data_IF_562463764601
#
_entry.id   IF_562463764601
#
_cell.length_a   1.000
_cell.length_b   1.000
_cell.length_c   1.000
_cell.angle_alpha   90.00
_cell.angle_beta   90.00
_cell.angle_gamma   90.00
#
_symmetry.space_group_name_H-M   'P 1'
#
loop_
_entity.id
_entity.type
_entity.pdbx_description
1 polymer ?
#
# COMPACT_ATOMS: atom_id res chain seq x y z
N UNK A 1 9.23 -8.40 -11.38
CA UNK A 1 9.22 -7.06 -10.53
C UNK A 1 9.15 -5.80 -11.32
N UNK A 2 9.07 -4.66 -10.56
CA UNK A 2 9.14 -3.60 -10.78
C UNK A 2 10.24 -2.80 -10.34
N UNK A 3 11.39 -1.79 -10.81
CA UNK A 3 12.57 -0.78 -10.84
C UNK A 3 11.77 0.07 -10.95
N UNK A 4 12.11 0.56 -9.69
CA UNK A 4 11.49 2.25 -9.97
C UNK A 4 12.78 3.12 -9.54
N UNK A 5 13.24 4.20 -10.13
CA UNK A 5 14.68 4.59 -10.14
C UNK A 5 14.23 6.19 -9.84
N UNK A 6 14.86 6.59 -9.05
CA UNK A 6 14.45 8.01 -8.43
C UNK A 6 15.98 9.13 -8.49
N UNK A 7 15.36 10.49 -9.61
CA UNK A 7 16.31 11.51 -9.40
C UNK A 7 16.14 12.39 -9.83
N UNK A 8 16.17 13.42 -8.90
CA UNK A 8 15.65 15.06 -9.55
C UNK A 8 16.15 15.50 -10.56
N UNK A 9 17.47 15.43 -10.78
CA UNK A 9 18.04 15.45 -12.11
C UNK A 9 17.67 14.79 -13.24
N UNK A 10 17.60 13.62 -13.29
CA UNK A 10 17.02 12.53 -14.32
C UNK A 10 18.51 11.87 -14.67
N UNK A 11 20.03 12.28 -14.33
CA UNK A 11 20.66 11.99 -15.15
C UNK A 11 22.24 11.58 -14.15
N UNK A 12 21.43 10.35 -13.36
CA UNK A 12 22.89 9.79 -12.93
C UNK A 12 23.07 8.42 -13.44
N UNK A 13 24.65 8.57 -13.76
CA UNK A 13 24.90 7.54 -15.01
C UNK A 13 24.91 6.11 -14.33
N UNK A 14 24.70 5.59 -12.37
CA UNK A 14 24.23 4.54 -11.80
C UNK A 14 23.02 4.33 -11.97
N UNK A 15 21.77 5.11 -12.19
CA UNK A 15 20.13 4.80 -12.62
C UNK A 15 20.10 3.96 -13.77
N UNK A 16 20.90 4.73 -15.05
CA UNK A 16 20.61 4.30 -16.15
C UNK A 16 21.25 3.10 -16.45
N UNK A 17 22.08 2.24 -15.75
CA UNK A 17 22.69 1.34 -15.50
C UNK A 17 22.04 0.41 -14.69
N UNK A 18 20.79 0.96 -13.53
CA UNK A 18 19.65 0.24 -13.20
C UNK A 18 18.60 -0.36 -13.90
N UNK A 19 17.98 0.77 -14.97
CA UNK A 19 16.91 0.46 -15.64
C UNK A 19 17.68 0.06 -16.79
N UNK A 20 18.88 -0.34 -17.57
CA UNK A 20 19.21 -1.21 -18.45
C UNK A 20 18.85 -2.46 -17.92
N UNK A 21 19.76 -2.62 -17.03
CA UNK A 21 19.81 -4.44 -16.26
C UNK A 21 18.07 -4.60 -15.96
N UNK A 22 17.60 -3.84 -15.47
CA UNK A 22 16.04 -4.26 -15.08
C UNK A 22 15.70 -4.86 -16.20
N UNK A 23 15.67 -3.93 -17.55
CA UNK A 23 14.95 -4.30 -18.58
C UNK A 23 15.28 -5.63 -19.21
N UNK A 24 17.13 -5.96 -19.23
CA UNK A 24 17.22 -7.00 -19.48
C UNK A 24 17.36 -8.33 -18.53
N UNK A 25 16.79 -7.92 -17.40
CA UNK A 25 16.13 -9.41 -16.27
C UNK A 25 14.53 -9.41 -16.18
N UNK A 26 13.93 -8.41 -17.70
CA UNK A 26 12.60 -8.38 -18.07
C UNK A 26 11.26 -7.73 -16.80
N UNK A 27 12.16 -7.20 -16.04
CA UNK A 27 11.48 -6.24 -14.93
C UNK A 27 10.50 -5.34 -15.94
N UNK A 28 9.60 -4.53 -15.55
CA UNK A 28 9.31 -3.18 -15.91
C UNK A 28 9.59 -1.95 -14.86
N UNK A 29 9.68 -0.96 -15.84
CA UNK A 29 10.96 0.16 -15.34
C UNK A 29 10.15 0.68 -15.29
N UNK A 30 10.03 1.86 -14.02
CA UNK A 30 9.50 3.94 -13.68
C UNK A 30 10.47 4.18 -13.38
N UNK A 31 10.65 5.77 -13.90
CA UNK A 31 11.42 6.71 -14.01
C UNK A 31 10.55 8.15 -13.11
N UNK A 32 10.99 8.13 -12.02
CA UNK A 32 10.71 9.16 -11.06
C UNK A 32 11.94 10.93 -11.33
N UNK A 33 11.57 11.95 -11.73
CA UNK A 33 12.06 12.74 -12.02
C UNK A 33 11.75 14.40 -11.71
N UNK A 34 12.43 14.98 -11.87
CA UNK A 34 12.06 16.58 -11.91
C UNK A 34 12.38 17.56 -13.29
N UNK A 35 13.19 16.84 -13.73
CA UNK A 35 13.61 17.24 -14.88
C UNK A 35 13.21 16.64 -16.10
N UNK A 36 12.22 17.16 -17.16
CA UNK A 36 11.61 16.56 -18.07
C UNK A 36 13.01 15.92 -19.53
N UNK A 37 14.16 16.69 -19.19
CA UNK A 37 15.19 16.79 -20.33
C UNK A 37 16.33 15.88 -19.40
N UNK A 38 15.95 14.99 -18.65
CA UNK A 38 16.54 13.96 -18.07
C UNK A 38 16.76 12.46 -18.66
N UNK A 39 17.91 11.87 -19.01
CA UNK A 39 17.93 10.86 -19.51
C UNK A 39 17.01 9.84 -18.79
N UNK A 40 16.38 9.37 -17.48
CA UNK A 40 15.49 8.56 -17.08
C UNK A 40 14.53 9.27 -17.87
N UNK A 41 14.03 10.30 -18.65
CA UNK A 41 13.03 10.29 -18.80
C UNK A 41 13.34 9.64 -20.17
N UNK A 42 14.01 9.30 -21.04
CA UNK A 42 13.80 8.72 -22.43
C UNK A 42 13.87 7.48 -22.48
N UNK A 43 14.79 6.55 -21.21
CA UNK A 43 15.20 5.19 -20.62
C UNK A 43 14.03 4.67 -20.03
N UNK A 44 13.55 5.23 -19.29
CA UNK A 44 12.61 4.31 -18.40
C UNK A 44 10.85 4.08 -19.16
N UNK A 45 10.97 2.75 -19.19
CA UNK A 45 9.49 2.36 -19.87
C UNK A 45 8.43 3.09 -19.30
N UNK A 46 8.30 3.37 -18.03
CA UNK A 46 7.01 4.61 -17.25
C UNK A 46 7.76 5.71 -17.05
N UNK A 47 6.99 7.17 -17.09
CA UNK A 47 7.99 8.17 -16.66
C UNK A 47 6.73 9.34 -15.95
N UNK A 48 7.37 9.32 -14.73
CA UNK A 48 6.75 10.16 -13.67
C UNK A 48 7.53 11.49 -13.28
N UNK A 49 7.34 12.81 -14.16
CA UNK A 49 7.85 13.96 -14.59
C UNK A 49 7.32 14.88 -13.40
N UNK A 50 7.64 15.21 -12.02
CA UNK A 50 7.35 16.18 -11.47
C UNK A 50 8.07 17.57 -11.69
N UNK A 51 7.59 18.43 -12.33
CA UNK A 51 8.37 19.76 -12.45
C UNK A 51 7.87 21.00 -11.62
N UNK A 52 8.88 21.17 -10.52
CA UNK A 52 8.46 21.87 -9.44
C UNK A 52 9.67 23.12 -9.31
N UNK A 53 9.55 23.59 -10.54
CA UNK A 53 10.79 24.26 -11.04
C UNK A 53 11.95 24.86 -10.01
N UNK A 54 12.72 25.84 -10.47
CA UNK A 54 14.08 26.48 -9.05
C UNK A 54 14.12 26.58 -7.81
N UNK A 55 15.06 25.58 -7.14
CA UNK A 55 15.04 24.99 -5.36
C UNK A 55 15.45 27.03 -4.98
N UNK A 56 14.52 27.32 -3.62
CA UNK A 56 14.91 28.08 -3.12
C UNK A 56 16.68 28.45 -2.40
N UNK A 57 17.26 26.73 -2.66
CA UNK A 57 18.55 27.09 -2.64
C UNK A 57 19.36 26.55 -3.94
N UNK A 58 19.90 27.31 -4.68
CA UNK A 58 20.14 26.91 -5.82
C UNK A 58 20.92 25.02 -6.23
N UNK A 59 20.19 24.20 -6.70
CA UNK A 59 20.49 22.66 -6.74
C UNK A 59 20.56 22.11 -5.34
N UNK A 60 20.24 22.58 -4.41
CA UNK A 60 19.36 21.81 -3.00
C UNK A 60 18.21 21.14 -3.23
N UNK A 61 18.02 19.69 -4.20
CA UNK A 61 17.27 19.06 -4.74
C UNK A 61 16.11 18.17 -3.69
N UNK A 62 16.69 17.97 -2.58
CA UNK A 62 16.37 17.73 -1.25
C UNK A 62 15.16 18.38 -0.69
N UNK A 63 15.09 19.52 -1.38
CA UNK A 63 13.77 19.97 -0.77
C UNK A 63 12.78 20.18 -1.80
N UNK A 64 12.02 20.77 -2.70
CA UNK A 64 10.61 20.52 -3.37
C UNK A 64 10.56 18.87 -4.20
N UNK A 65 12.07 19.08 -4.57
CA UNK A 65 12.33 17.67 -5.39
C UNK A 65 12.39 16.23 -5.07
N UNK A 66 12.89 16.47 -3.55
CA UNK A 66 12.62 15.19 -3.18
C UNK A 66 11.14 15.43 -2.04
N UNK A 67 11.07 16.68 -1.48
CA UNK A 67 9.17 16.31 -0.97
C UNK A 67 8.09 15.99 -2.17
N UNK A 68 8.54 16.35 -3.72
CA UNK A 68 7.74 15.50 -4.79
C UNK A 68 7.60 14.12 -4.70
N UNK A 69 8.93 13.44 -4.83
CA UNK A 69 9.68 11.92 -5.10
C UNK A 69 8.78 11.67 -3.75
N UNK A 70 8.64 12.07 -2.57
CA UNK A 70 7.68 11.41 -1.30
C UNK A 70 6.27 11.30 -1.60
N UNK A 71 5.93 12.21 -1.95
CA UNK A 71 4.33 12.35 -2.21
C UNK A 71 4.11 11.00 -3.48
N UNK A 72 5.24 10.59 -4.69
CA UNK A 72 4.77 9.93 -5.30
C UNK A 72 5.28 8.88 -5.08
N UNK A 73 5.60 8.46 -4.16
CA UNK A 73 6.48 7.33 -3.50
C UNK A 73 5.21 6.61 -2.79
N UNK A 74 4.59 7.98 -2.14
CA UNK A 74 3.75 7.45 -0.82
C UNK A 74 2.12 6.89 -1.39
N UNK A 75 2.04 7.55 -2.48
CA UNK A 75 1.03 7.43 -3.78
C UNK A 75 1.13 5.98 -4.53
N UNK A 76 2.32 5.38 -4.83
CA UNK A 76 2.26 4.17 -5.84
C UNK A 76 2.36 3.13 -4.67
N UNK A 77 3.00 3.46 -3.62
CA UNK A 77 2.92 2.27 -2.49
C UNK A 77 1.51 2.08 -1.96
N UNK A 78 1.14 3.16 -1.40
CA UNK A 78 -0.45 3.56 -1.33
C UNK A 78 -1.43 2.71 -1.88
N UNK A 79 -1.39 3.00 -3.41
CA UNK A 79 -2.07 3.03 -4.69
C UNK A 79 -2.41 0.99 -4.46
N UNK A 80 -1.16 0.75 -4.76
CA UNK A 80 -0.48 -0.48 -4.96
C UNK A 80 -1.32 -1.55 -3.66
N UNK A 81 -1.19 -0.91 -2.77
CA UNK A 81 -1.68 -1.67 -1.07
C UNK A 81 -3.27 -1.68 -1.26
N UNK A 82 -3.60 -0.71 -1.67
CA UNK A 82 -5.52 -0.22 -2.16
C UNK A 82 -5.75 -1.77 -2.71
N UNK A 83 -4.83 -1.61 -3.61
CA UNK A 83 -5.61 -2.46 -5.14
C UNK A 83 -5.41 -3.95 -4.38
N UNK A 84 -4.45 -4.38 -3.56
CA UNK A 84 -4.67 -5.61 -3.61
C UNK A 84 -5.24 -6.08 -1.71
N UNK A 85 -5.96 -4.75 -1.60
CA UNK A 85 -6.89 -5.49 -0.63
C UNK A 85 -6.23 -5.25 1.13
N UNK A 86 -5.28 -4.69 1.02
CA UNK A 86 -4.23 -4.34 2.31
C UNK A 86 -5.48 -3.16 3.46
N UNK A 87 -6.65 -2.68 2.75
CA UNK A 87 -7.92 -1.72 3.28
C UNK A 87 -8.93 -2.14 3.31
N UNK A 88 -9.70 -1.58 4.00
CA UNK A 88 -11.22 -1.72 3.66
C UNK A 88 -11.65 0.43 4.20
N UNK A 89 -12.38 0.34 2.88
CA UNK A 89 -12.88 1.76 2.84
C UNK A 89 -11.42 2.33 2.93
N UNK A 90 -11.49 3.52 4.17
CA UNK A 90 -9.88 4.12 4.59
C UNK A 90 -9.64 3.42 5.81
N UNK A 91 -9.82 2.27 6.04
CA UNK A 91 -8.62 1.38 7.54
C UNK A 91 -8.28 0.88 6.71
N UNK A 92 -7.11 0.43 7.36
CA UNK A 92 -5.85 -0.01 7.12
C UNK A 92 -5.74 -1.01 8.62
N UNK A 93 -6.77 -2.51 7.19
CA UNK A 93 -6.91 -3.35 7.78
C UNK A 93 -5.92 -4.83 8.43
N UNK A 94 -4.80 -4.05 7.62
CA UNK A 94 -3.76 -5.28 7.48
C UNK A 94 -2.44 -4.69 8.58
N UNK A 95 -2.63 -4.40 9.19
CA UNK A 95 -1.50 -3.45 10.60
C UNK A 95 -1.23 -4.87 11.09
N UNK A 96 0.42 -4.98 11.76
CA UNK A 96 0.98 -5.84 13.35
C UNK A 96 0.57 -5.14 13.92
N UNK A 97 -0.30 -5.59 14.63
CA UNK A 97 -0.55 -5.35 16.18
C UNK A 97 -0.03 -5.14 17.03
N UNK A 98 1.72 -4.66 17.30
CA UNK A 98 2.82 -5.01 17.82
C UNK A 98 3.15 -4.05 18.64
N UNK A 99 2.36 -3.31 19.06
CA UNK A 99 2.09 -2.13 20.55
C UNK A 99 1.22 -2.01 20.87
N UNK A 100 0.96 -1.55 22.28
CA UNK A 100 -0.38 -0.77 22.45
C UNK A 100 -0.91 0.17 21.59
N UNK A 101 -0.63 1.19 21.04
CA UNK A 101 -1.07 1.76 19.64
C UNK A 101 -1.49 1.69 18.77
N UNK A 102 -1.14 0.22 18.45
CA UNK A 102 -1.56 -0.18 17.11
C UNK A 102 -2.37 -1.14 17.84
N UNK A 103 -2.64 -1.89 19.09
CA UNK A 103 -3.87 -2.83 19.24
C UNK A 103 -4.99 -2.01 19.63
N UNK A 104 -4.87 -0.82 20.58
CA UNK A 104 -5.98 -0.38 20.51
C UNK A 104 -6.85 0.27 19.03
N UNK A 105 -6.12 0.88 18.22
CA UNK A 105 -6.38 1.16 16.89
C UNK A 105 -6.50 -0.30 16.38
N UNK A 106 -6.28 -1.70 16.20
CA UNK A 106 -7.02 -2.67 15.57
C UNK A 106 -8.25 -2.95 16.17
N UNK A 107 -8.16 -2.59 17.35
CA UNK A 107 -10.11 -2.73 18.43
C UNK A 107 -10.85 -1.71 17.42
N UNK A 108 -10.44 -0.90 17.62
CA UNK A 108 -11.41 0.35 17.20
C UNK A 108 -11.41 0.44 15.70
N UNK A 109 -10.71 -0.38 15.06
CA UNK A 109 -11.20 -0.46 13.35
C UNK A 109 -12.39 -1.93 13.28
N UNK A 110 -11.74 -3.02 13.77
CA UNK A 110 -12.71 -4.16 13.96
C UNK A 110 -14.07 -3.75 14.92
N UNK A 111 -14.27 -2.72 16.01
CA UNK A 111 -15.40 -2.18 16.16
C UNK A 111 -16.28 -1.25 14.98
N UNK A 112 -15.46 -1.08 14.86
CA UNK A 112 -16.24 0.31 13.58
C UNK A 112 -16.88 -0.36 12.44
N UNK A 113 -15.88 -1.44 12.04
CA UNK A 113 -16.31 -2.09 10.51
C UNK A 113 -17.44 -2.99 10.80
N UNK A 114 -17.10 -3.96 12.16
CA UNK A 114 -18.20 -4.94 12.46
C UNK A 114 -19.18 -4.55 12.78
N UNK A 115 -19.41 -3.59 13.62
CA UNK A 115 -20.09 -2.80 14.01
C UNK A 115 -20.68 -3.66 15.92
N UNK A 116 -19.71 -3.90 16.53
CA UNK A 116 -19.54 -4.47 17.50
C UNK A 116 -19.15 -3.28 18.89
N UNK A 117 -19.08 -3.72 20.28
CA UNK A 117 -18.32 -3.23 21.35
C UNK A 117 -17.23 -3.60 21.35
N UNK A 118 -16.49 -2.23 22.02
CA UNK A 118 -14.78 -2.70 21.95
C UNK A 118 -14.40 -3.67 22.67
N UNK A 119 -15.10 -4.13 23.48
CA UNK A 119 -15.12 -5.92 24.37
C UNK A 119 -15.56 -6.98 23.35
N UNK A 120 -16.29 -6.63 22.67
CA UNK A 120 -16.23 -8.04 21.50
C UNK A 120 -15.06 -7.51 20.25
N UNK A 121 -15.06 -7.09 20.08
CA UNK A 121 -14.00 -6.65 19.29
C UNK A 121 -12.44 -7.50 19.74
N UNK A 122 -11.94 -6.66 20.66
CA UNK A 122 -11.20 -7.22 21.62
C UNK A 122 -10.93 -8.60 21.55
N UNK A 123 -11.97 -9.60 22.41
CA UNK A 123 -12.04 -10.54 22.58
C UNK A 123 -11.81 -11.62 20.54
N UNK A 124 -12.96 -11.35 20.04
CA UNK A 124 -12.70 -11.50 18.99
C UNK A 124 -10.75 -11.28 18.12
N UNK A 125 -10.38 -10.24 18.53
CA UNK A 125 -8.94 -9.68 18.14
C UNK A 125 -7.89 -11.25 18.93
N UNK A 126 -7.84 -11.07 20.13
CA UNK A 126 -6.99 -11.89 20.88
C UNK A 126 -7.49 -13.17 20.37
N UNK A 127 -8.24 -14.16 20.13
CA UNK A 127 -8.60 -14.97 19.48
C UNK A 127 -8.20 -15.66 17.87
N UNK A 128 -8.15 -14.69 17.69
CA UNK A 128 -7.58 -14.30 15.99
C UNK A 128 -6.24 -13.75 15.83
N UNK A 129 -4.75 -14.28 17.07
CA UNK A 129 -3.81 -13.76 17.11
C UNK A 129 -3.85 -12.28 16.09
N UNK A 130 -4.64 -11.51 16.46
CA UNK A 130 -4.50 -10.28 16.09
C UNK A 130 -4.50 -9.69 14.76
N UNK A 131 -4.90 -11.19 14.27
CA UNK A 131 -5.43 -10.69 12.53
C UNK A 131 -7.23 -9.97 12.13
N UNK A 132 -6.83 -8.60 12.13
CA UNK A 132 -7.96 -7.76 11.92
C UNK A 132 -8.98 -8.25 10.45
N UNK A 133 -8.59 -8.85 9.50
CA UNK A 133 -9.47 -9.45 8.42
C UNK A 133 -10.32 -10.82 9.43
N UNK A 134 -9.51 -11.63 9.86
CA UNK A 134 -10.29 -12.38 10.42
C UNK A 134 -10.85 -12.46 11.28
N UNK A 135 -10.92 -11.60 12.28
CA UNK A 135 -11.91 -11.07 13.33
C UNK A 135 -13.00 -10.65 13.07
N UNK A 136 -12.73 -9.52 11.51
CA UNK A 136 -14.13 -9.36 11.16
C UNK A 136 -14.98 -9.44 10.48
N UNK A 137 -14.31 -11.00 9.66
CA UNK A 137 -15.33 -11.79 8.85
C UNK A 137 -15.99 -12.88 10.05
N UNK A 138 -14.74 -13.42 11.18
CA UNK A 138 -15.64 -14.19 12.20
C UNK A 138 -16.83 -13.27 12.76
N UNK A 139 -16.68 -12.26 13.29
CA UNK A 139 -17.58 -11.25 13.54
C UNK A 139 -19.06 -11.54 12.85
N UNK A 140 -18.50 -11.05 11.48
CA UNK A 140 -19.72 -10.42 10.51
C UNK A 140 -20.44 -11.96 9.90
N UNK A 141 -19.92 -12.83 9.54
CA UNK A 141 -20.42 -14.15 8.91
C UNK A 141 -20.99 -15.41 10.21
N UNK A 142 -20.37 -14.86 11.40
CA UNK A 142 -20.55 -15.84 12.34
C UNK A 142 -19.82 -16.92 12.24
N UNK A 143 -18.48 -17.03 11.49
CA UNK A 143 -17.69 -18.49 11.24
C UNK A 143 -17.17 -18.89 12.19
N UNK A 144 -16.38 -19.78 11.98
CA UNK A 144 -15.20 -20.39 12.64
C UNK A 144 -13.77 -19.55 12.02
N UNK A 145 -13.21 -19.62 12.82
CA UNK A 145 -11.89 -19.02 12.64
C UNK A 145 -10.98 -19.61 11.44
N UNK A 146 -10.50 -20.64 11.39
CA UNK A 146 -10.20 -21.72 10.54
C UNK A 146 -11.41 -21.39 8.76
N UNK A 147 -12.22 -21.22 9.07
CA UNK A 147 -13.64 -20.96 8.32
C UNK A 147 -13.22 -19.55 7.35
N UNK A 148 -13.41 -18.82 8.43
CA UNK A 148 -12.94 -17.07 8.09
C UNK A 148 -11.22 -17.04 7.30
N UNK A 149 -10.71 -17.64 7.68
CA UNK A 149 -9.38 -17.94 7.09
C UNK A 149 -9.45 -18.33 6.04
N UNK A 150 -10.02 -19.39 5.90
CA UNK A 150 -10.18 -20.49 4.31
C UNK A 150 -10.71 -19.47 3.42
N UNK A 151 -12.02 -18.35 3.91
CA UNK A 151 -13.00 -17.76 2.61
C UNK A 151 -12.01 -16.46 2.40
N UNK A 152 -10.95 -16.06 3.62
CA UNK A 152 -10.48 -14.98 3.35
C UNK A 152 -9.66 -15.16 1.93
N UNK A 153 -8.69 -16.34 1.91
CA UNK A 153 -8.07 -17.26 1.03
C UNK A 153 -8.62 -17.49 -0.26
N UNK A 154 -10.07 -17.37 -0.23
CA UNK A 154 -10.74 -18.10 -1.84
C UNK A 154 -11.00 -16.28 -2.03
N UNK A 155 -11.23 -15.41 -1.11
CA UNK A 155 -11.28 -14.09 -1.88
C UNK A 155 -9.90 -13.55 -2.42
N UNK A 156 -8.87 -13.90 -2.14
CA UNK A 156 -7.41 -13.14 -2.33
C UNK A 156 -6.81 -12.17 -1.11
N UNK A 157 -8.37 -12.39 0.14
CA UNK A 157 -7.44 -11.57 1.28
C UNK A 157 -8.44 -10.46 0.83
N UNK A 158 -9.27 -9.83 0.12
CA UNK A 158 -9.98 -8.69 0.26
C UNK A 158 -11.18 -9.22 0.56
N UNK A 159 -11.43 -8.37 1.68
CA UNK A 159 -12.56 -8.62 2.44
C UNK A 159 -13.83 -7.58 2.07
N UNK A 160 -13.78 -6.58 1.03
CA UNK A 160 -14.54 -5.87 -0.09
C UNK A 160 -15.50 -6.72 -0.60
N UNK A 161 -14.48 -8.08 -1.47
CA UNK A 161 -15.19 -9.05 -2.57
C UNK A 161 -15.96 -10.04 -1.31
N UNK A 162 -15.57 -10.25 -0.63
CA UNK A 162 -16.43 -11.28 0.75
C UNK A 162 -17.38 -11.12 1.59
N UNK A 163 -17.20 -9.78 1.43
CA UNK A 163 -18.83 -9.18 2.47
C UNK A 163 -19.68 -8.99 1.18
N UNK A 164 -19.32 -8.49 0.33
CA UNK A 164 -20.23 -8.11 -0.99
C UNK A 164 -20.88 -9.81 -1.64
N UNK A 165 -20.03 -10.13 -1.55
CA UNK A 165 -20.48 -12.10 -2.60
C UNK A 165 -21.43 -12.35 -1.57
N UNK A 166 -21.80 -12.14 -0.17
CA UNK A 166 -22.09 -12.94 0.52
C UNK A 166 -24.12 -12.03 0.43
N UNK A 167 -23.83 -10.70 1.03
CA UNK A 167 -25.12 -9.45 0.76
C UNK A 167 -25.64 -10.08 -1.05
N UNK A 168 -25.16 -10.47 -1.61
CA UNK A 168 -25.74 -10.80 -2.92
C UNK A 168 -26.22 -11.90 -3.05
N UNK A 169 -25.88 -13.39 -1.96
CA UNK A 169 -26.37 -14.73 -2.08
C UNK A 169 -27.35 -14.51 -1.17
N UNK A 170 -27.98 -13.35 -0.35
CA UNK A 170 -29.33 -13.43 0.26
C UNK A 170 -30.32 -12.77 -0.33
#
# INVERSE_FOLDING_TARGET
DVAIVISASGNPKYLLGVLKRAEEAGAKTIGITCNPKGRIAEEAGLVICAEVGPEVIAGSSRLKAGTAQKMILNMLSTGAMIRIGKTYENFMIDLQAVNEKLKDRAIRIVAQIANVSHSEALAALLKCDWEIKTAIVTLELKLGIEEARAELKKHCGVLRKLLNSKTAAV
#
